data_IF_475930587676
#
_entry.id   IF_475930587676
#
_cell.length_a   1.000
_cell.length_b   1.000
_cell.length_c   1.000
_cell.angle_alpha   90.00
_cell.angle_beta   90.00
_cell.angle_gamma   90.00
#
_symmetry.space_group_name_H-M   'P 1'
#
loop_
_entity.id
_entity.type
_entity.pdbx_description
1 polymer ?
#
# COMPACT_ATOMS: atom_id res chain seq x y z
N UNK A 1 -10.10 -5.42 -10.50
CA UNK A 1 -8.37 -5.44 -10.43
C UNK A 1 -7.70 -4.36 -11.42
N UNK A 2 -6.89 -3.35 -10.81
CA UNK A 2 -6.01 -2.82 -11.80
C UNK A 2 -4.91 -3.61 -11.74
N UNK A 3 -4.29 -3.26 -12.85
CA UNK A 3 -2.71 -4.52 -13.09
C UNK A 3 -2.00 -3.36 -14.22
N UNK A 4 -0.86 -2.20 -13.32
CA UNK A 4 -0.42 -1.59 -13.90
C UNK A 4 1.40 -1.35 -14.33
N UNK A 5 1.65 -1.47 -15.46
CA UNK A 5 3.13 -1.85 -15.09
C UNK A 5 3.67 -0.53 -15.68
N UNK A 6 4.96 0.15 -14.85
CA UNK A 6 5.17 1.87 -14.55
C UNK A 6 6.46 1.45 -15.36
N UNK A 7 6.69 2.86 -16.10
CA UNK A 7 7.08 2.59 -17.21
C UNK A 7 8.77 3.82 -16.45
N UNK A 8 8.39 4.81 -15.51
CA UNK A 8 9.25 5.32 -15.29
C UNK A 8 9.68 4.85 -13.52
N UNK A 9 9.86 3.39 -13.42
CA UNK A 9 10.35 2.91 -12.01
C UNK A 9 11.31 4.06 -11.26
N UNK A 10 12.49 4.70 -11.98
CA UNK A 10 13.40 5.59 -10.81
C UNK A 10 12.01 6.68 -10.28
N UNK A 11 11.19 7.40 -11.10
CA UNK A 11 10.57 8.28 -10.27
C UNK A 11 9.32 7.71 -9.35
N UNK A 12 8.91 6.78 -9.73
CA UNK A 12 7.79 5.47 -9.10
C UNK A 12 8.76 5.33 -7.25
N UNK A 13 9.89 4.73 -7.93
CA UNK A 13 10.59 4.57 -6.58
C UNK A 13 11.35 5.53 -5.72
N UNK A 14 10.95 7.12 -6.60
CA UNK A 14 11.27 7.61 -5.34
C UNK A 14 10.65 8.61 -4.84
N UNK A 15 9.14 8.38 -5.35
CA UNK A 15 7.93 8.61 -4.55
C UNK A 15 7.32 7.49 -3.14
N UNK A 16 7.58 6.54 -3.19
CA UNK A 16 7.74 5.12 -2.54
C UNK A 16 8.59 5.59 -1.39
N UNK A 17 10.06 5.61 -2.08
CA UNK A 17 10.81 5.55 -0.67
C UNK A 17 11.24 7.33 0.17
N UNK A 18 11.21 7.85 -1.16
CA UNK A 18 11.97 9.20 -0.43
C UNK A 18 10.67 10.28 -0.48
N UNK A 19 9.85 10.47 -0.63
CA UNK A 19 8.25 11.44 -0.90
C UNK A 19 7.41 11.10 -0.14
N UNK A 20 6.86 11.84 0.08
CA UNK A 20 5.42 11.61 1.22
C UNK A 20 4.46 11.01 0.25
N UNK A 21 4.41 10.47 -0.62
CA UNK A 21 3.08 10.41 -1.45
C UNK A 21 1.56 9.91 -1.04
N UNK A 22 2.62 8.45 -0.35
CA UNK A 22 2.10 7.15 0.89
C UNK A 22 2.05 7.52 2.04
N UNK A 23 2.08 8.56 2.29
CA UNK A 23 2.69 8.72 3.70
C UNK A 23 1.55 8.49 4.94
N UNK A 24 -0.15 8.22 4.33
CA UNK A 24 -0.83 8.05 5.02
C UNK A 24 -1.40 6.59 4.53
N UNK A 25 -1.22 6.01 3.82
CA UNK A 25 -1.09 4.78 3.75
C UNK A 25 -0.67 3.71 4.97
N UNK A 26 -1.44 2.68 5.22
CA UNK A 26 -0.83 1.58 6.18
C UNK A 26 0.09 0.77 5.50
N UNK A 27 1.12 0.69 6.21
CA UNK A 27 2.26 -0.68 5.54
C UNK A 27 1.43 -2.16 5.93
N UNK A 28 0.79 -2.77 5.02
CA UNK A 28 0.67 -4.47 5.46
C UNK A 28 1.75 -5.35 5.57
N UNK A 29 2.79 -5.13 4.67
CA UNK A 29 3.78 -5.59 4.57
C UNK A 29 4.95 -5.42 3.66
N UNK A 30 6.38 -5.19 3.81
CA UNK A 30 7.37 -5.39 2.95
C UNK A 30 8.40 -6.47 2.71
N UNK A 31 8.92 -6.98 1.60
CA UNK A 31 10.19 -7.29 1.58
C UNK A 31 11.01 -7.62 0.48
N UNK A 32 12.09 -6.80 1.16
CA UNK A 32 13.59 -6.31 -0.11
C UNK A 32 14.22 -7.32 0.09
N UNK A 33 14.94 -8.25 -1.10
CA UNK A 33 15.90 -9.24 -1.71
C UNK A 33 17.19 -8.31 -1.96
N UNK A 34 18.18 -8.18 -1.22
CA UNK A 34 19.44 -7.68 -1.76
C UNK A 34 20.52 -8.87 -1.41
N UNK A 35 21.21 -8.42 -0.27
CA UNK A 35 22.64 -9.51 -0.05
C UNK A 35 22.03 -10.39 0.90
N UNK A 36 20.91 -9.74 1.51
CA UNK A 36 20.26 -10.91 2.27
C UNK A 36 18.69 -10.24 2.21
N UNK A 37 17.70 -11.09 2.30
CA UNK A 37 16.29 -10.42 2.40
C UNK A 37 15.59 -10.41 3.71
N UNK A 38 15.60 -9.30 3.75
CA UNK A 38 14.58 -8.20 4.89
C UNK A 38 12.83 -8.61 4.53
N UNK A 39 12.56 -8.78 5.31
CA UNK A 39 11.13 -8.82 5.75
C UNK A 39 10.63 -7.98 6.76
N UNK A 40 9.25 -7.24 6.78
CA UNK A 40 8.66 -6.02 7.80
C UNK A 40 7.25 -6.43 7.54
N UNK A 41 6.67 -6.88 9.11
CA UNK A 41 5.64 -6.75 9.33
C UNK A 41 5.14 -5.56 9.67
N UNK A 42 4.09 -5.15 9.28
CA UNK A 42 3.20 -3.72 9.48
C UNK A 42 2.36 -3.38 10.32
N UNK A 43 2.41 -4.81 10.91
CA UNK A 43 1.08 -5.31 12.18
C UNK A 43 1.79 -3.67 13.75
N UNK A 44 0.74 -3.60 14.15
CA UNK A 44 1.60 -2.90 15.34
C UNK A 44 1.57 -4.15 16.49
N UNK A 45 2.21 -4.22 17.23
CA UNK A 45 2.75 -5.38 18.35
C UNK A 45 1.83 -4.49 19.79
N UNK A 46 0.85 -5.02 19.74
CA UNK A 46 -0.17 -4.49 21.15
C UNK A 46 1.25 -4.92 22.50
N UNK A 47 1.38 -5.85 22.57
CA UNK A 47 2.00 -5.92 24.06
C UNK A 47 3.21 -4.92 24.20
N UNK A 48 3.64 -4.55 22.95
CA UNK A 48 4.44 -3.25 22.98
C UNK A 48 3.97 -2.15 23.91
N UNK A 49 2.90 -1.66 23.74
CA UNK A 49 2.82 -0.19 24.57
C UNK A 49 2.01 -0.69 25.58
N UNK A 50 2.65 0.42 26.67
CA UNK A 50 2.41 0.10 28.24
C UNK A 50 1.07 0.52 28.33
N UNK A 51 0.24 1.43 27.63
CA UNK A 51 -1.22 1.57 27.85
C UNK A 51 -1.49 1.58 26.48
N UNK A 52 -2.86 1.64 26.75
CA UNK A 52 -3.97 1.73 25.69
C UNK A 52 -3.92 3.26 25.14
N UNK A 53 -3.65 4.40 26.19
CA UNK A 53 -3.52 5.78 25.52
C UNK A 53 -2.08 5.75 24.58
N UNK A 54 -1.26 4.85 24.80
CA UNK A 54 -0.17 5.57 23.70
C UNK A 54 -0.32 4.22 22.67
N UNK A 55 -1.59 3.48 22.27
CA UNK A 55 -1.66 2.47 21.62
C UNK A 55 -2.40 3.34 20.52
N UNK A 56 -1.82 3.43 18.82
CA UNK A 56 -2.68 4.16 18.21
C UNK A 56 -4.06 3.32 17.59
N UNK A 57 -4.95 4.09 16.92
CA UNK A 57 -6.41 3.62 17.19
C UNK A 57 -6.10 2.83 15.23
N UNK A 58 -5.28 1.97 15.24
CA UNK A 58 -5.08 1.34 13.99
C UNK A 58 -4.34 0.06 13.85
N UNK A 59 -4.53 -0.53 13.17
CA UNK A 59 -3.81 -2.14 13.65
C UNK A 59 -2.47 -2.25 12.80
N UNK A 60 -2.32 -1.94 11.84
CA UNK A 60 -1.10 -0.88 11.01
C UNK A 60 -0.02 0.27 11.12
N UNK A 61 1.10 0.32 11.30
CA UNK A 61 2.18 1.34 11.07
C UNK A 61 1.55 2.15 9.79
N UNK A 62 2.08 3.32 9.67
CA UNK A 62 1.93 4.30 9.09
C UNK A 62 3.33 3.89 7.84
N UNK A 63 3.22 4.15 6.70
CA UNK A 63 4.80 3.81 5.47
C UNK A 63 5.17 4.88 5.63
N UNK A 64 5.39 6.24 6.04
CA UNK A 64 5.84 7.15 6.71
C UNK A 64 7.09 6.89 7.97
N UNK A 65 6.57 5.79 8.69
CA UNK A 65 7.09 5.78 10.31
C UNK A 65 8.10 4.42 9.60
N UNK A 66 8.24 3.80 8.81
CA UNK A 66 9.28 2.91 8.15
C UNK A 66 9.49 3.19 6.97
N UNK A 67 9.24 3.86 6.38
CA UNK A 67 9.85 4.33 5.04
C UNK A 67 11.23 4.98 4.67
N UNK A 68 11.65 5.51 6.15
CA UNK A 68 13.07 5.60 6.26
C UNK A 68 13.91 4.99 6.60
N UNK A 69 13.39 3.77 7.24
CA UNK A 69 14.24 2.41 7.05
C UNK A 69 14.22 2.09 6.22
N UNK A 70 13.11 1.56 5.27
CA UNK A 70 13.06 0.51 3.94
C UNK A 70 13.92 1.80 2.89
N UNK A 71 14.40 2.66 3.05
CA UNK A 71 14.94 3.46 1.83
C UNK A 71 16.51 3.48 2.66
N UNK A 72 16.66 2.99 3.68
CA UNK A 72 18.32 2.92 4.45
C UNK A 72 18.80 1.28 4.03
N UNK A 73 17.49 0.44 3.93
CA UNK A 73 17.91 -1.17 3.37
C UNK A 73 18.54 -1.02 1.76
N UNK A 74 17.43 -0.15 0.48
CA UNK A 74 17.45 -0.12 -0.28
C UNK A 74 19.03 0.58 -1.19
N UNK A 75 19.01 1.87 -0.10
CA UNK A 75 20.19 2.31 -0.58
C UNK A 75 21.47 1.94 -0.62
N UNK A 76 22.54 2.15 -1.78
CA UNK A 76 23.73 1.68 -2.02
C UNK A 76 24.22 1.65 -3.16
N UNK A 77 25.32 0.81 -3.36
CA UNK A 77 25.72 0.70 -4.94
C UNK A 77 24.93 0.20 -6.00
N UNK A 78 24.55 -1.28 -5.54
CA UNK A 78 23.58 -1.91 -6.33
C UNK A 78 22.12 -2.01 -5.76
N UNK A 79 21.34 -1.90 -6.88
CA UNK A 79 19.85 -2.62 -6.78
C UNK A 79 19.53 -3.60 -6.15
N UNK A 80 18.15 -3.68 -5.47
CA UNK A 80 18.10 -4.71 -4.73
C UNK A 80 17.36 -6.16 -6.21
N UNK A 81 17.31 -7.03 -5.89
CA UNK A 81 17.42 -8.54 -6.71
C UNK A 81 15.64 -8.19 -6.94
N UNK A 82 14.56 -7.77 -5.81
CA UNK A 82 13.44 -7.41 -5.92
C UNK A 82 12.84 -6.76 -4.65
N UNK A 83 11.66 -6.15 -5.01
CA UNK A 83 10.98 -5.58 -3.49
C UNK A 83 9.61 -5.59 -3.70
N UNK A 84 9.01 -6.31 -2.74
CA UNK A 84 7.75 -6.11 -2.47
C UNK A 84 7.33 -5.50 -1.26
N UNK A 85 5.59 -4.38 -1.72
CA UNK A 85 4.97 -3.44 -0.67
C UNK A 85 3.88 -3.42 -0.67
N UNK A 86 3.08 -4.32 0.49
CA UNK A 86 1.45 -3.76 0.51
C UNK A 86 1.09 -2.55 1.14
N UNK A 87 0.29 -1.74 0.52
CA UNK A 87 0.12 -0.84 1.56
C UNK A 87 -1.15 -0.89 1.49
N UNK A 88 -1.85 -0.85 2.26
CA UNK A 88 -3.47 -0.50 3.04
C UNK A 88 -4.14 0.96 2.71
N UNK A 89 -5.03 1.07 1.93
CA UNK A 89 -5.24 2.57 1.54
C UNK A 89 -6.03 2.72 3.31
N UNK A 90 -5.84 4.49 3.25
CA UNK A 90 -6.10 5.03 5.01
C UNK A 90 -8.01 4.73 5.21
N UNK A 91 -8.30 4.99 6.19
CA UNK A 91 -9.38 4.59 6.32
C UNK A 91 -10.38 5.43 5.66
N UNK A 92 -10.65 7.01 5.90
CA UNK A 92 -11.17 7.71 4.98
C UNK A 92 -11.41 7.81 3.48
N UNK A 93 -10.27 7.13 3.30
CA UNK A 93 -10.41 6.81 1.43
C UNK A 93 -11.37 6.19 1.30
N UNK A 94 -11.55 4.51 1.73
CA UNK A 94 -11.81 3.68 2.19
C UNK A 94 -13.27 3.89 2.26
N UNK A 95 -13.56 4.72 3.45
CA UNK A 95 -15.03 5.22 3.56
C UNK A 95 -15.52 6.35 2.55
N UNK A 96 -14.83 7.03 2.34
CA UNK A 96 -15.02 7.91 1.13
C UNK A 96 -15.37 6.90 -0.63
N UNK A 97 -14.61 5.90 -0.62
CA UNK A 97 -14.76 5.43 -2.25
C UNK A 97 -15.94 4.44 -1.85
N UNK A 98 -16.62 3.87 -0.73
CA UNK A 98 -17.88 2.89 -0.86
C UNK A 98 -19.00 3.92 -0.88
N UNK A 99 -19.17 5.66 -0.33
CA UNK A 99 -19.86 6.91 0.06
C UNK A 99 -20.04 6.93 -1.98
N UNK A 100 -19.02 7.26 -2.31
CA UNK A 100 -19.09 7.67 -3.87
C UNK A 100 -19.41 6.44 -4.44
N UNK A 101 -19.16 5.15 -4.67
CA UNK A 101 -19.38 4.34 -5.41
C UNK A 101 -20.89 3.87 -5.09
N UNK A 102 -21.64 3.68 -6.25
CA UNK A 102 -22.62 2.63 -6.38
C UNK A 102 -23.15 1.40 -5.89
N UNK A 103 -21.76 0.97 -4.73
CA UNK A 103 -21.65 -0.10 -4.36
C UNK A 103 -23.08 -0.78 -3.88
N UNK A 104 -23.68 -2.19 -2.83
CA UNK A 104 -23.78 -2.25 -1.82
C UNK A 104 -23.32 -2.84 -0.80
N UNK A 105 -21.92 -2.39 -0.46
CA UNK A 105 -21.24 -2.49 0.33
C UNK A 105 -21.25 -1.16 1.48
N UNK A 106 -21.52 -1.77 2.69
CA UNK A 106 -21.13 -1.15 3.95
C UNK A 106 -19.49 -0.91 4.38
N UNK A 107 -19.29 0.13 5.30
CA UNK A 107 -17.31 0.07 5.36
C UNK A 107 -17.38 -1.45 6.33
N UNK A 108 -18.28 -1.80 7.22
CA UNK A 108 -18.06 -3.17 8.17
C UNK A 108 -17.92 -4.71 6.63
N UNK A 109 -18.01 -4.60 5.83
CA UNK A 109 -18.33 -5.80 4.83
C UNK A 109 -16.98 -5.49 4.57
N UNK A 110 -15.95 -4.13 4.31
CA UNK A 110 -14.61 -4.30 3.44
C UNK A 110 -13.60 -4.17 5.02
N UNK A 111 -12.98 -5.55 4.47
CA UNK A 111 -11.89 -5.25 5.50
C UNK A 111 -10.37 -4.20 5.28
N UNK A 112 -9.73 -4.70 3.98
CA UNK A 112 -9.48 -3.50 3.66
C UNK A 112 -9.24 -3.03 1.84
N UNK A 113 -8.56 -2.40 1.77
CA UNK A 113 -8.50 -2.51 0.25
C UNK A 113 -6.73 -1.88 0.19
N UNK A 114 -6.06 -2.49 -1.16
CA UNK A 114 -5.00 -2.83 -0.98
C UNK A 114 -3.98 -2.27 -1.63
N UNK A 115 -2.59 -1.58 -2.13
CA UNK A 115 -2.08 -1.28 -2.99
C UNK A 115 -1.09 -2.19 -2.89
N UNK A 116 -0.74 -3.11 -4.04
CA UNK A 116 0.27 -4.12 -4.28
C UNK A 116 1.74 -3.91 -4.94
N UNK A 117 3.03 -3.37 -4.38
CA UNK A 117 3.91 -3.00 -5.46
C UNK A 117 4.85 -3.79 -5.48
N UNK A 118 5.35 -4.72 -6.98
CA UNK A 118 6.23 -5.48 -6.81
C UNK A 118 6.94 -4.78 -7.85
N UNK A 119 8.38 -4.92 -7.58
CA UNK A 119 9.44 -4.58 -8.26
C UNK A 119 10.14 -5.85 -8.03
N UNK A 120 10.46 -6.32 -9.52
CA UNK A 120 11.31 -7.12 -10.16
C UNK A 120 12.37 -5.92 -11.36
N UNK A 121 13.87 -6.85 -11.04
CA UNK A 121 14.88 -6.27 -12.08
C UNK A 121 14.05 -6.16 -13.60
N UNK A 122 14.07 -5.17 -14.37
CA UNK A 122 13.12 -4.49 -15.32
C UNK A 122 11.71 -4.47 -15.20
N UNK A 123 10.79 -4.55 -14.08
CA UNK A 123 9.28 -4.32 -14.51
C UNK A 123 9.15 -4.04 -12.70
N UNK A 124 8.20 -2.83 -12.73
CA UNK A 124 7.36 -2.57 -11.50
C UNK A 124 6.25 -2.55 -11.67
N UNK A 125 4.96 -3.70 -11.27
CA UNK A 125 3.96 -3.85 -10.99
C UNK A 125 3.39 -3.52 -10.02
N UNK A 126 2.40 -2.78 -10.18
CA UNK A 126 1.46 -2.23 -9.00
C UNK A 126 -0.16 -2.70 -9.17
N UNK A 127 -0.54 -3.83 -8.87
CA UNK A 127 -2.17 -4.08 -8.52
C UNK A 127 -2.73 -3.57 -7.06
N UNK A 128 -4.17 -3.61 -7.92
CA UNK A 128 -5.15 -3.51 -6.20
C UNK A 128 -5.48 -4.54 -5.80
N UNK A 129 -6.37 -4.85 -4.50
CA UNK A 129 -6.90 -5.64 -4.23
C UNK A 129 -8.03 -5.07 -3.07
N UNK A 130 -9.43 -5.93 -3.10
CA UNK A 130 -10.02 -5.36 -2.19
C UNK A 130 -10.45 -6.89 -1.07
N UNK A 131 -10.10 -7.06 0.18
CA UNK A 131 -10.15 -8.21 0.99
C UNK A 131 -11.70 -7.70 1.74
N UNK A 132 -13.10 -8.16 1.08
CA UNK A 132 -14.45 -8.33 1.73
C UNK A 132 -14.20 -9.33 3.05
N UNK A 133 -15.02 -8.98 3.64
CA UNK A 133 -15.38 -9.89 4.96
C UNK A 133 -16.62 -11.10 4.89
N UNK A 134 -17.09 -10.84 3.83
CA UNK A 134 -18.09 -11.68 3.25
C UNK A 134 -18.22 -11.98 1.54
N UNK A 135 -18.52 -13.29 1.08
CA UNK A 135 -18.25 -12.99 0.09
C UNK A 135 -19.77 -12.57 -1.06
N UNK A 136 -19.26 -11.74 -2.09
CA UNK A 136 -20.20 -10.93 -2.57
C UNK A 136 -19.67 -11.21 -4.31
N UNK A 137 -20.75 -11.01 -5.82
CA UNK A 137 -20.47 -11.31 -6.75
C UNK A 137 -20.58 -9.71 -7.35
N UNK A 138 -20.59 -8.74 -6.60
CA UNK A 138 -20.68 -7.29 -7.03
C UNK A 138 -19.23 -6.72 -7.32
N UNK A 139 -19.41 -6.34 -8.16
CA UNK A 139 -17.70 -5.70 -8.58
C UNK A 139 -17.64 -4.26 -8.80
N UNK A 140 -18.89 -3.95 -8.30
CA UNK A 140 -18.82 -2.01 -8.76
C UNK A 140 -17.67 -1.63 -7.86
N UNK A 141 -17.70 -1.24 -6.34
CA UNK A 141 -16.33 -0.98 -5.62
C UNK A 141 -14.72 -1.25 -6.63
N UNK A 142 -14.83 -2.82 -6.94
CA UNK A 142 -13.39 -2.89 -7.73
C UNK A 142 -13.33 -1.83 -8.84
N UNK A 143 -14.26 -1.71 -9.61
CA UNK A 143 -13.87 -0.43 -10.73
C UNK A 143 -14.10 1.37 -10.37
N UNK A 144 -14.26 1.50 -8.97
CA UNK A 144 -14.43 2.18 -8.77
C UNK A 144 -12.98 2.75 -7.81
N UNK A 145 -12.58 1.81 -6.99
CA UNK A 145 -11.02 1.41 -6.44
C UNK A 145 -9.81 1.73 -7.79
N UNK A 146 -10.17 0.97 -8.70
CA UNK A 146 -9.40 1.05 -9.90
C UNK A 146 -9.02 1.99 -10.71
N UNK A 147 -9.94 2.73 -10.99
CA UNK A 147 -9.89 4.07 -11.38
C UNK A 147 -9.46 4.99 -10.19
N UNK A 148 -10.14 5.10 -9.10
CA UNK A 148 -9.40 6.38 -8.10
C UNK A 148 -7.87 6.21 -8.13
N UNK A 149 -7.36 4.56 -8.10
CA UNK A 149 -6.03 4.97 -8.11
C UNK A 149 -5.39 4.92 -9.33
N UNK A 150 -5.73 4.97 -10.58
CA UNK A 150 -5.65 5.57 -11.67
C UNK A 150 -5.23 6.55 -11.63
N UNK A 151 -6.25 7.41 -11.06
CA UNK A 151 -6.13 9.12 -11.14
C UNK A 151 -5.23 9.64 -10.01
N UNK A 152 -5.15 9.09 -9.18
CA UNK A 152 -4.08 9.19 -8.01
C UNK A 152 -2.87 9.07 -8.69
N UNK A 153 -2.12 7.96 -9.18
CA UNK A 153 -0.95 7.77 -9.26
C UNK A 153 -0.47 8.90 -10.78
N UNK A 154 -1.68 9.15 -11.83
CA UNK A 154 -1.54 9.95 -12.69
C UNK A 154 -1.65 11.12 -12.29
N UNK A 155 -2.19 11.83 -11.03
CA UNK A 155 -2.00 13.40 -10.72
C UNK A 155 -1.04 13.69 -9.56
N UNK A 156 -0.44 12.44 -9.37
CA UNK A 156 1.36 12.47 -9.26
C UNK A 156 2.11 12.44 -9.49
N UNK A 157 2.26 12.13 -11.05
CA UNK A 157 2.65 11.88 -12.53
C UNK A 157 3.52 10.41 -11.88
N UNK A 158 3.23 9.20 -11.73
CA UNK A 158 3.89 8.23 -11.46
C UNK A 158 3.14 6.67 -12.04
N UNK A 159 2.32 7.28 -13.39
CA UNK A 159 1.86 6.29 -14.22
C UNK A 159 1.62 6.78 -15.41
#
# INVERSE_FOLDING_TARGET
MLSVSITDVKNFMAHLLSRETFDLFYLVEASFKKEISYHIDGHLNEDFFDSDSERPEREYCLWKEVRPFAFSIIKGKRLPLGCKVVLALPKATVSFLIKESRCSFREEDIEGIYLNILYEPENLLITTGISYRTFSLDKSLEQDVDDHMKRFLQKKGIC
#
